data_IF_230080597369
#
_entry.id   IF_230080597369
#
_cell.length_a   1.000
_cell.length_b   1.000
_cell.length_c   1.000
_cell.angle_alpha   90.00
_cell.angle_beta   90.00
_cell.angle_gamma   90.00
#
_symmetry.space_group_name_H-M   'P 1'
#
loop_
_entity.id
_entity.type
_entity.pdbx_description
1 polymer ?
#
# COMPACT_ATOMS: atom_id res chain seq x y z
N UNK A 1 -31.58 -5.76 -21.02
CA UNK A 1 -30.68 -4.58 -21.08
C UNK A 1 -29.35 -5.00 -22.13
N UNK A 2 -29.17 -4.49 -23.26
CA UNK A 2 -28.08 -4.98 -24.23
C UNK A 2 -27.36 -3.52 -24.54
N UNK A 3 -26.32 -3.95 -24.65
CA UNK A 3 -25.19 -3.08 -24.56
C UNK A 3 -24.53 -3.10 -26.41
N UNK A 4 -24.83 -2.69 -27.00
CA UNK A 4 -24.22 -2.19 -28.45
C UNK A 4 -22.79 -1.67 -28.59
N UNK A 5 -21.88 -2.80 -28.76
CA UNK A 5 -20.55 -2.19 -29.16
C UNK A 5 -20.74 -1.23 -30.38
N UNK A 6 -19.71 0.16 -29.86
CA UNK A 6 -19.20 1.36 -30.80
C UNK A 6 -18.11 0.71 -31.67
N UNK A 7 -18.50 0.41 -33.21
CA UNK A 7 -17.02 0.40 -33.82
C UNK A 7 -16.54 1.93 -34.19
N UNK A 8 -15.85 2.20 -33.30
CA UNK A 8 -14.76 3.27 -34.23
C UNK A 8 -13.92 3.37 -35.35
N UNK A 9 -15.08 4.30 -35.98
CA UNK A 9 -14.26 4.51 -38.31
C UNK A 9 -13.09 5.66 -37.87
N UNK A 10 -12.19 5.25 -37.95
CA UNK A 10 -10.77 5.97 -38.60
C UNK A 10 -10.78 5.95 -39.70
N UNK A 11 -11.44 7.55 -40.25
CA UNK A 11 -10.80 7.89 -41.55
C UNK A 11 -10.12 7.81 -42.01
N UNK A 12 -10.32 7.66 -43.64
CA UNK A 12 -9.58 7.71 -44.93
C UNK A 12 -8.76 9.27 -44.57
N UNK A 13 -8.02 10.07 -44.57
CA UNK A 13 -6.77 10.98 -45.06
C UNK A 13 -6.07 10.27 -44.92
N UNK A 14 -4.94 10.00 -46.26
CA UNK A 14 -3.65 10.40 -47.01
C UNK A 14 -3.50 9.70 -48.14
N UNK A 15 -4.03 10.28 -49.24
CA UNK A 15 -3.35 10.62 -50.66
C UNK A 15 -3.10 11.27 -51.09
N UNK A 16 -2.03 11.08 -51.53
CA UNK A 16 -0.67 12.29 -51.92
C UNK A 16 0.21 13.17 -50.98
N UNK A 17 1.07 12.53 -50.42
CA UNK A 17 1.94 13.14 -49.90
C UNK A 17 3.31 12.54 -50.02
N UNK A 18 4.34 13.16 -50.59
CA UNK A 18 5.99 12.84 -51.19
C UNK A 18 6.20 11.51 -49.86
N UNK A 19 6.97 10.72 -50.60
CA UNK A 19 7.26 9.37 -50.09
C UNK A 19 8.62 9.50 -49.19
N UNK A 20 8.76 10.44 -48.45
CA UNK A 20 10.57 11.22 -47.75
C UNK A 20 10.01 11.29 -46.38
N UNK A 21 8.75 11.38 -45.85
CA UNK A 21 8.62 12.41 -44.44
C UNK A 21 7.68 12.24 -43.51
N UNK A 22 7.74 10.63 -44.08
CA UNK A 22 6.48 10.08 -43.37
C UNK A 22 6.47 9.19 -41.85
N UNK A 23 8.06 8.77 -42.29
CA UNK A 23 8.39 7.62 -40.94
C UNK A 23 8.77 8.16 -39.77
N UNK A 24 9.63 9.33 -39.70
CA UNK A 24 9.63 9.82 -37.92
C UNK A 24 8.40 10.33 -37.46
N UNK A 25 7.32 10.75 -37.71
CA UNK A 25 5.83 11.02 -37.49
C UNK A 25 5.37 10.56 -36.29
N UNK A 26 5.18 9.18 -36.98
CA UNK A 26 4.89 7.75 -36.10
C UNK A 26 5.24 7.00 -35.14
N UNK A 27 6.54 7.40 -35.23
CA UNK A 27 7.20 6.92 -33.87
C UNK A 27 6.93 7.63 -32.45
N UNK A 28 7.12 9.02 -32.92
CA UNK A 28 6.62 9.94 -31.99
C UNK A 28 4.94 9.91 -31.48
N UNK A 29 4.02 9.31 -32.18
CA UNK A 29 2.71 8.84 -31.38
C UNK A 29 3.07 8.03 -30.62
N UNK A 30 3.83 6.72 -31.20
CA UNK A 30 3.62 5.66 -30.27
C UNK A 30 4.19 5.95 -28.64
N UNK A 31 5.33 6.65 -28.57
CA UNK A 31 6.06 7.04 -27.42
C UNK A 31 4.86 8.09 -26.23
N UNK A 32 4.32 8.47 -26.76
CA UNK A 32 3.58 9.38 -25.97
C UNK A 32 2.17 8.66 -25.85
N UNK A 33 1.32 7.47 -26.10
CA UNK A 33 0.86 7.15 -25.43
C UNK A 33 0.88 5.84 -24.15
N UNK A 34 1.88 5.48 -24.16
CA UNK A 34 2.40 4.00 -23.24
C UNK A 34 2.60 5.01 -21.99
N UNK A 35 3.25 6.40 -22.02
CA UNK A 35 3.72 6.77 -20.22
C UNK A 35 2.31 7.73 -20.01
N UNK A 36 1.37 8.26 -20.30
CA UNK A 36 -0.12 8.63 -20.00
C UNK A 36 -0.73 7.16 -18.88
N UNK A 37 -0.99 6.41 -19.48
CA UNK A 37 -1.67 5.40 -18.86
C UNK A 37 -0.96 4.80 -17.47
N UNK A 38 0.33 4.49 -17.44
CA UNK A 38 1.26 4.01 -16.45
C UNK A 38 0.81 5.28 -14.99
N UNK A 39 1.17 6.25 -15.50
CA UNK A 39 1.19 7.49 -15.09
C UNK A 39 -0.37 7.84 -14.17
N UNK A 40 -1.34 6.79 -14.84
CA UNK A 40 -2.88 7.67 -14.45
C UNK A 40 -3.08 6.41 -13.08
N UNK A 41 -2.63 5.53 -13.24
CA UNK A 41 -2.38 4.46 -12.04
C UNK A 41 -1.40 4.68 -11.02
N UNK A 42 -0.31 5.41 -11.18
CA UNK A 42 0.26 6.01 -10.31
C UNK A 42 -0.61 7.61 -9.31
N UNK A 43 -0.62 7.55 -8.22
CA UNK A 43 -1.03 8.70 -7.73
C UNK A 43 -2.43 8.75 -7.53
N UNK A 44 -3.33 7.39 -8.16
CA UNK A 44 -4.24 7.29 -7.89
C UNK A 44 -4.84 6.22 -6.45
N UNK A 45 -5.76 7.08 -5.17
CA UNK A 45 -6.12 6.03 -4.64
C UNK A 45 -6.86 5.09 -4.40
N UNK A 46 -6.26 3.60 -4.20
CA UNK A 46 -6.83 2.57 -3.53
C UNK A 46 -7.55 2.04 -2.22
N UNK A 47 -8.79 1.40 -2.15
CA UNK A 47 -9.59 1.86 -1.00
C UNK A 47 -9.54 0.08 -0.38
N UNK A 48 -9.23 0.00 0.86
CA UNK A 48 -9.76 -1.33 1.47
C UNK A 48 -10.98 -0.87 2.60
N UNK A 49 -11.71 -1.65 2.77
CA UNK A 49 -12.94 -1.57 3.67
C UNK A 49 -12.59 -2.57 4.52
N UNK A 50 -12.74 -2.38 5.80
CA UNK A 50 -12.53 -3.31 6.77
C UNK A 50 -14.98 -3.11 7.10
N UNK A 51 -15.08 -4.29 8.08
CA UNK A 51 -15.75 -4.13 8.49
C UNK A 51 -16.81 -3.21 9.34
N UNK A 52 -17.41 -2.63 9.48
CA UNK A 52 -17.47 -1.35 10.89
C UNK A 52 -17.73 -2.03 11.94
N UNK A 53 -18.13 -3.15 12.32
CA UNK A 53 -18.58 -3.40 13.64
C UNK A 53 -17.90 -4.98 13.88
N UNK A 54 -16.42 -4.62 13.75
CA UNK A 54 -15.67 -5.50 14.79
C UNK A 54 -14.61 -5.68 15.21
N UNK A 55 -14.52 -3.94 15.89
CA UNK A 55 -13.67 -3.49 16.95
C UNK A 55 -14.26 -4.30 18.46
N UNK A 56 -13.55 -4.16 19.18
CA UNK A 56 -14.20 -5.16 20.89
C UNK A 56 -13.37 -4.07 22.01
N UNK A 57 -14.40 -3.97 22.56
CA UNK A 57 -14.15 -2.41 23.49
C UNK A 57 -15.08 -3.59 25.34
N UNK A 58 -14.16 -4.43 25.67
CA UNK A 58 -14.43 -4.87 26.85
C UNK A 58 -16.13 -6.11 26.39
N UNK A 59 -17.07 -5.80 26.44
CA UNK A 59 -17.81 -6.41 26.14
C UNK A 59 -19.10 -5.91 24.57
N UNK A 60 -17.98 -4.75 24.22
CA UNK A 60 -18.96 -4.15 23.16
C UNK A 60 -18.52 -4.98 22.12
N UNK A 61 -19.03 -4.64 20.88
CA UNK A 61 -18.58 -5.10 19.63
C UNK A 61 -19.09 -4.06 18.71
N UNK A 62 -18.13 -3.61 17.71
CA UNK A 62 -18.75 -2.85 16.47
C UNK A 62 -18.72 -1.36 17.51
N UNK A 63 -18.43 0.03 16.18
CA UNK A 63 -18.58 1.55 16.60
C UNK A 63 -17.69 1.65 17.84
N UNK A 64 -16.65 0.50 18.25
CA UNK A 64 -15.71 1.13 19.40
C UNK A 64 -14.71 2.42 19.12
N UNK A 65 -13.98 2.93 20.43
CA UNK A 65 -12.98 3.73 19.99
C UNK A 65 -12.10 3.02 18.97
N UNK A 66 -11.93 1.74 19.39
CA UNK A 66 -10.54 1.07 18.45
C UNK A 66 -11.12 0.90 17.01
N UNK A 67 -12.15 0.97 16.44
CA UNK A 67 -12.95 0.65 15.02
C UNK A 67 -11.56 1.45 13.95
N UNK A 68 -11.73 0.70 13.06
CA UNK A 68 -10.64 0.78 12.18
C UNK A 68 -11.51 0.68 10.98
N UNK A 69 -12.26 1.70 9.78
CA UNK A 69 -13.36 1.18 8.81
C UNK A 69 -12.95 0.86 7.32
N UNK A 70 -11.16 1.95 7.14
CA UNK A 70 -10.17 1.54 6.29
C UNK A 70 -9.27 1.88 5.77
N UNK A 71 -8.67 1.33 5.11
CA UNK A 71 -7.36 1.80 4.61
C UNK A 71 -7.35 2.08 3.30
N UNK A 72 -6.49 2.98 3.10
CA UNK A 72 -6.18 3.93 1.37
C UNK A 72 -4.67 3.41 1.19
N UNK A 73 -4.24 3.27 0.17
CA UNK A 73 -2.71 3.46 -0.18
C UNK A 73 -2.68 3.97 -1.66
N UNK A 74 -1.43 4.63 -2.05
CA UNK A 74 -1.81 4.57 -3.50
C UNK A 74 0.49 4.86 -3.51
N UNK A 75 0.56 4.37 -4.80
CA UNK A 75 1.87 4.29 -5.21
C UNK A 75 2.22 5.92 -6.28
N UNK A 76 2.97 6.52 -5.61
CA UNK A 76 3.47 7.86 -6.57
C UNK A 76 4.80 6.97 -7.07
N UNK A 77 5.86 8.12 -7.82
CA UNK A 77 6.85 7.67 -8.38
C UNK A 77 7.96 7.03 -7.57
N UNK A 78 8.46 7.65 -6.40
CA UNK A 78 9.39 7.14 -5.40
C UNK A 78 8.63 7.12 -4.21
N UNK A 79 7.60 7.10 -4.04
CA UNK A 79 6.99 7.12 -2.38
C UNK A 79 5.32 6.28 -2.49
N UNK A 80 5.60 5.32 -1.29
CA UNK A 80 4.19 4.67 -1.33
C UNK A 80 3.80 5.55 -0.51
N UNK A 81 2.04 5.84 -0.09
CA UNK A 81 1.52 6.20 0.63
C UNK A 81 0.53 5.80 1.27
N UNK A 82 0.04 5.14 2.47
CA UNK A 82 -0.40 4.66 3.19
C UNK A 82 -1.44 5.65 4.13
N UNK A 83 -2.76 5.40 4.21
CA UNK A 83 -4.01 6.28 4.89
C UNK A 83 -5.12 5.24 5.53
N UNK A 84 -5.22 5.89 7.15
CA UNK A 84 -6.42 4.91 7.54
C UNK A 84 -7.32 6.04 7.90
N UNK A 85 -8.70 5.52 8.08
CA UNK A 85 -9.44 5.63 8.55
C UNK A 85 -10.00 5.27 10.03
N UNK A 86 -10.26 5.62 10.74
CA UNK A 86 -10.79 5.20 12.32
C UNK A 86 -11.15 5.77 13.39
N UNK A 87 -11.81 5.50 14.53
CA UNK A 87 -11.87 5.96 15.49
C UNK A 87 -10.91 6.52 16.62
N UNK A 88 -9.52 5.89 16.42
CA UNK A 88 -8.82 5.63 17.55
C UNK A 88 -8.14 6.79 17.50
N UNK A 89 -7.72 7.50 18.49
CA UNK A 89 -6.93 8.61 18.96
C UNK A 89 -5.26 8.68 18.24
N UNK A 90 -4.68 8.89 17.81
CA UNK A 90 -3.18 9.20 17.66
C UNK A 90 -2.47 9.37 18.63
N UNK A 91 -3.02 9.71 19.70
CA UNK A 91 -2.17 9.67 21.25
C UNK A 91 -2.51 8.80 21.76
N UNK A 92 -3.98 7.67 21.50
CA UNK A 92 -3.89 6.41 22.25
C UNK A 92 -4.84 6.82 22.98
N UNK A 93 -5.27 5.70 24.26
CA UNK A 93 -6.40 5.83 24.85
C UNK A 93 -5.44 5.35 26.25
N UNK A 94 -6.19 5.88 27.63
CA UNK A 94 -5.95 5.24 29.06
C UNK A 94 -6.52 3.79 28.98
N UNK A 95 -6.13 2.98 29.32
CA UNK A 95 -7.22 2.05 29.50
C UNK A 95 -6.46 0.89 31.00
N UNK A 96 -7.12 0.64 31.92
CA UNK A 96 -6.90 0.37 33.06
C UNK A 96 -6.54 -0.91 32.70
N UNK A 97 -6.74 -1.94 31.42
CA UNK A 97 -6.62 -3.29 31.52
C UNK A 97 -5.08 -3.57 30.37
N UNK A 98 -4.62 -2.54 30.32
CA UNK A 98 -3.30 -2.75 29.96
C UNK A 98 -2.12 -2.35 30.78
N UNK A 99 -1.22 -3.01 30.42
CA UNK A 99 -0.38 -3.52 31.46
C UNK A 99 0.38 -1.79 32.23
N UNK A 100 0.66 -1.03 31.40
CA UNK A 100 1.20 0.10 31.25
C UNK A 100 -0.02 1.66 31.82
N UNK A 101 -0.91 1.23 31.95
CA UNK A 101 -2.31 1.71 31.65
C UNK A 101 -2.59 2.62 30.33
N UNK A 102 -2.40 2.23 28.97
CA UNK A 102 -2.53 3.24 28.15
C UNK A 102 -2.25 2.20 26.75
N UNK A 103 -2.80 2.27 25.85
CA UNK A 103 -2.98 1.76 24.40
C UNK A 103 -2.61 2.60 23.33
N UNK A 104 -1.83 2.37 22.66
CA UNK A 104 -1.18 3.15 21.46
C UNK A 104 -1.60 2.77 20.09
N UNK A 105 -1.32 2.97 19.25
CA UNK A 105 -1.18 2.13 18.01
C UNK A 105 -0.01 1.65 17.69
N UNK A 106 -0.12 0.21 17.48
CA UNK A 106 1.14 -0.52 16.57
C UNK A 106 2.24 0.05 15.76
N UNK A 107 3.01 -0.34 15.39
CA UNK A 107 3.79 0.02 13.96
C UNK A 107 2.80 -0.79 13.17
N UNK A 108 3.13 -0.54 11.24
CA UNK A 108 2.53 -0.81 10.69
C UNK A 108 3.45 -2.13 10.02
N UNK A 109 3.22 -2.83 10.00
CA UNK A 109 4.01 -4.53 9.91
C UNK A 109 3.94 -4.22 8.14
N UNK A 110 4.80 -4.41 7.32
CA UNK A 110 4.59 -4.56 5.50
C UNK A 110 5.57 -6.03 5.75
N UNK A 111 4.97 -7.56 4.84
CA UNK A 111 5.51 -8.17 4.37
C UNK A 111 5.47 -8.20 3.10
N UNK A 112 6.88 -8.45 2.64
CA UNK A 112 6.71 -8.54 0.98
C UNK A 112 7.99 -9.74 0.43
N UNK A 113 7.55 -10.86 1.39
CA UNK A 113 7.86 -11.80 0.93
C UNK A 113 7.21 -13.44 0.46
N UNK A 114 5.90 -13.09 0.36
CA UNK A 114 4.77 -13.96 0.25
C UNK A 114 4.96 -15.18 1.15
N UNK A 115 5.43 -14.98 2.12
CA UNK A 115 4.90 -15.90 3.18
C UNK A 115 4.02 -15.67 4.44
N UNK A 116 3.36 -16.46 4.97
CA UNK A 116 3.07 -16.35 6.25
C UNK A 116 3.30 -15.14 7.28
N UNK A 117 2.55 -14.18 7.96
CA UNK A 117 3.06 -13.36 8.78
C UNK A 117 4.19 -14.18 9.78
N UNK A 118 4.30 -15.25 10.34
CA UNK A 118 5.08 -16.28 11.63
C UNK A 118 6.15 -16.99 10.43
N UNK A 119 6.44 -16.94 9.38
CA UNK A 119 7.38 -17.24 8.55
C UNK A 119 8.64 -16.10 8.04
N UNK A 120 7.28 -15.45 7.52
CA UNK A 120 8.14 -13.90 7.29
C UNK A 120 8.96 -13.02 8.54
N UNK A 121 9.07 -13.47 9.69
CA UNK A 121 9.90 -13.11 10.52
C UNK A 121 11.47 -12.70 10.88
N UNK A 122 11.57 -11.70 10.85
CA UNK A 122 12.91 -11.07 10.58
C UNK A 122 13.28 -10.89 8.91
N UNK A 123 12.63 -10.96 8.40
CA UNK A 123 12.38 -10.07 7.17
C UNK A 123 11.61 -9.60 6.82
N UNK A 124 10.65 -8.93 7.71
CA UNK A 124 9.92 -8.07 7.38
C UNK A 124 10.19 -6.77 7.40
N UNK A 125 8.93 -5.78 6.69
CA UNK A 125 9.45 -4.44 7.12
C UNK A 125 8.40 -3.48 8.09
N UNK A 126 8.86 -2.63 8.46
CA UNK A 126 7.84 -2.07 9.42
C UNK A 126 7.83 -0.61 9.46
N UNK A 127 6.89 0.40 9.81
CA UNK A 127 6.99 1.82 10.28
C UNK A 127 6.26 1.61 11.54
N UNK A 128 7.44 2.06 12.22
CA UNK A 128 7.41 2.61 13.64
C UNK A 128 7.09 4.65 13.43
N UNK A 129 5.34 4.27 13.44
CA UNK A 129 5.04 5.91 13.44
C UNK A 129 4.87 6.73 14.58
N UNK A 130 4.12 6.16 15.70
CA UNK A 130 4.37 6.82 16.74
C UNK A 130 5.34 6.25 17.73
N UNK A 131 5.76 7.07 18.65
CA UNK A 131 6.36 6.83 19.75
C UNK A 131 6.27 6.37 21.03
N UNK A 132 4.90 6.66 21.37
CA UNK A 132 4.42 6.51 22.32
C UNK A 132 3.58 4.59 22.31
N UNK A 133 4.08 3.58 22.20
CA UNK A 133 4.01 2.28 21.90
C UNK A 133 5.25 1.33 22.57
N UNK A 134 4.92 0.17 22.40
CA UNK A 134 5.06 -1.14 23.37
C UNK A 134 6.64 -1.78 22.46
N UNK A 135 6.79 -0.88 21.41
CA UNK A 135 7.93 -1.50 19.91
C UNK A 135 8.80 -1.14 20.95
N UNK A 136 9.74 -1.92 20.53
CA UNK A 136 11.17 -2.01 20.85
C UNK A 136 12.46 -1.53 19.97
N UNK A 137 11.85 -1.44 19.21
CA UNK A 137 12.71 -0.24 18.14
C UNK A 137 13.01 1.26 19.30
N UNK A 138 13.97 2.13 18.79
CA UNK A 138 14.41 2.88 19.26
C UNK A 138 13.50 4.64 18.76
N UNK A 139 13.98 4.26 17.70
CA UNK A 139 13.80 5.24 16.36
C UNK A 139 12.52 5.65 15.54
N UNK A 140 12.07 6.80 15.46
CA UNK A 140 10.65 6.48 14.72
C UNK A 140 11.73 6.28 12.99
N UNK A 141 10.60 5.72 12.16
CA UNK A 141 10.54 5.70 10.88
C UNK A 141 10.35 4.29 10.01
N UNK A 142 11.26 3.87 8.76
CA UNK A 142 11.05 2.34 8.37
C UNK A 142 12.18 1.64 8.25
N UNK A 143 11.52 0.81 8.97
CA UNK A 143 12.94 -0.75 9.23
C UNK A 143 12.65 -1.81 8.90
N UNK A 144 13.45 -2.33 8.36
CA UNK A 144 13.91 -3.62 7.70
C UNK A 144 14.21 -4.61 8.72
N UNK A 145 14.80 -6.02 8.10
CA UNK A 145 15.19 -6.79 8.85
C UNK A 145 13.91 -7.30 10.60
N UNK A 146 12.70 -6.78 10.33
CA UNK A 146 11.95 -6.77 11.45
C UNK A 146 11.41 -8.23 11.64
N UNK A 147 11.65 -8.77 13.24
CA UNK A 147 10.24 -9.49 14.23
C UNK A 147 9.36 -8.34 14.78
N UNK A 148 8.36 -8.95 14.25
CA UNK A 148 7.13 -8.26 14.93
C UNK A 148 6.38 -9.44 16.19
N UNK A 149 6.10 -8.75 16.98
CA UNK A 149 5.43 -9.12 18.52
C UNK A 149 4.07 -8.82 18.68
N UNK A 150 3.32 -9.29 19.71
CA UNK A 150 2.28 -9.03 19.61
C UNK A 150 2.25 -8.83 21.14
N UNK A 151 1.66 -7.59 21.75
CA UNK A 151 1.27 -7.51 23.13
C UNK A 151 -0.03 -7.36 23.72
N UNK A 152 -0.63 -7.60 22.72
CA UNK A 152 -2.40 -7.69 22.84
C UNK A 152 -3.20 -8.17 24.29
N UNK A 153 -2.22 -9.70 24.86
CA UNK A 153 -3.09 -9.92 26.13
C UNK A 153 -2.35 -8.75 27.06
N UNK A 154 -1.12 -8.44 26.83
CA UNK A 154 -0.62 -7.45 27.88
C UNK A 154 -1.58 -6.11 28.02
N UNK A 155 -2.23 -5.64 26.40
CA UNK A 155 -3.50 -4.36 26.50
C UNK A 155 -4.21 -5.10 26.93
N UNK A 156 -4.85 -5.90 27.35
CA UNK A 156 -6.30 -6.42 27.60
C UNK A 156 -6.94 -7.04 26.54
N UNK A 157 -6.43 -7.22 26.20
CA UNK A 157 -7.87 -8.07 24.77
C UNK A 157 -8.28 -9.41 25.66
N UNK A 158 -9.44 -9.12 26.16
CA UNK A 158 -9.54 -10.39 26.29
C UNK A 158 -10.22 -12.05 25.83
N UNK A 159 -10.16 -12.24 24.22
CA UNK A 159 -10.15 -13.41 23.44
C UNK A 159 -8.52 -13.36 23.91
N UNK A 160 -8.11 -15.14 23.81
CA UNK A 160 -6.99 -15.50 24.03
C UNK A 160 -6.28 -15.65 22.86
N UNK A 161 -6.53 -15.23 21.19
CA UNK A 161 -5.68 -15.26 19.95
C UNK A 161 -7.10 -14.77 18.77
N UNK A 162 -6.62 -14.87 17.82
CA UNK A 162 -6.84 -14.44 16.81
C UNK A 162 -9.07 -15.03 15.95
N UNK A 163 -8.74 -16.77 16.52
CA UNK A 163 -9.67 -17.35 16.45
C UNK A 163 -10.88 -17.12 17.42
N UNK A 164 -10.28 -16.82 18.62
CA UNK A 164 -11.48 -16.48 19.47
C UNK A 164 -11.41 -15.09 19.55
N UNK A 165 -11.39 -14.21 18.64
CA UNK A 165 -11.32 -13.15 18.99
C UNK A 165 -12.57 -12.90 17.34
N UNK A 166 -12.41 -13.44 16.53
CA UNK A 166 -13.10 -13.82 15.21
C UNK A 166 -14.56 -14.21 15.71
N UNK A 167 -14.46 -15.59 16.47
CA UNK A 167 -15.60 -16.16 17.66
C UNK A 167 -16.58 -15.09 17.92
N UNK A 168 -15.54 -14.55 19.05
CA UNK A 168 -16.37 -13.75 19.77
C UNK A 168 -17.03 -12.38 19.07
N UNK A 169 -16.30 -11.72 18.34
CA UNK A 169 -16.91 -10.57 17.26
C UNK A 169 -18.34 -11.64 16.78
N UNK A 170 -18.16 -12.78 16.36
CA UNK A 170 -19.66 -13.20 15.75
C UNK A 170 -20.43 -13.68 16.36
N UNK A 171 -19.86 -14.09 17.54
CA UNK A 171 -21.10 -14.35 18.47
C UNK A 171 -21.63 -13.21 19.25
N UNK A 172 -21.23 -12.00 19.06
CA UNK A 172 -21.87 -10.83 19.39
C UNK A 172 -22.72 -10.39 18.49
N UNK A 173 -22.90 -11.13 17.28
CA UNK A 173 -23.54 -10.22 16.17
C UNK A 173 -22.58 -9.11 15.20
N UNK A 174 -21.46 -9.05 15.47
CA UNK A 174 -20.46 -8.26 14.35
C UNK A 174 -19.96 -9.30 13.43
N UNK A 175 -19.40 -8.64 12.58
CA UNK A 175 -18.54 -9.77 11.08
C UNK A 175 -17.09 -9.84 11.52
N UNK A 176 -16.31 -10.21 12.10
CA UNK A 176 -15.04 -10.66 11.57
C UNK A 176 -14.29 -10.10 10.45
N UNK A 177 -13.46 -9.20 10.20
CA UNK A 177 -12.35 -8.57 8.94
C UNK A 177 -11.32 -8.59 9.03
N UNK A 178 -10.36 -8.36 7.72
CA UNK A 178 -8.82 -7.88 8.75
C UNK A 178 -9.13 -7.28 6.70
N UNK A 179 -9.73 -6.36 6.45
CA UNK A 179 -9.79 -5.68 4.95
C UNK A 179 -9.67 -6.81 3.87
N UNK A 180 -8.42 -6.53 2.96
CA UNK A 180 -8.49 -7.21 1.79
C UNK A 180 -7.91 -8.88 2.18
N UNK A 181 -7.81 -9.45 3.20
CA UNK A 181 -7.45 -10.89 3.74
C UNK A 181 -9.19 -11.25 4.51
N UNK A 182 -9.59 -12.44 4.68
CA UNK A 182 -10.71 -13.13 5.36
C UNK A 182 -10.28 -13.48 6.64
N UNK A 183 -11.12 -13.11 7.51
CA UNK A 183 -10.98 -13.24 8.95
C UNK A 183 -9.99 -14.73 9.41
N UNK A 184 -10.33 -15.43 8.74
CA UNK A 184 -10.00 -16.69 8.73
C UNK A 184 -8.87 -17.01 7.87
N UNK A 185 -7.81 -16.31 7.39
CA UNK A 185 -7.02 -15.83 6.53
C UNK A 185 -5.79 -17.11 7.11
N UNK A 186 -5.00 -17.69 6.26
CA UNK A 186 -3.58 -18.33 6.81
C UNK A 186 -2.62 -17.32 6.75
N UNK A 187 -2.50 -16.15 6.22
CA UNK A 187 -1.58 -15.33 6.52
C UNK A 187 -1.03 -14.94 7.66
N UNK A 188 -2.58 -15.01 9.01
CA UNK A 188 -1.98 -15.09 10.22
C UNK A 188 -2.71 -16.30 10.68
N UNK A 189 -1.38 -16.85 11.70
CA UNK A 189 -1.84 -17.78 12.69
C UNK A 189 -3.33 -17.48 13.69
N UNK A 190 -4.26 -18.25 13.34
CA UNK A 190 -5.01 -18.11 13.96
C UNK A 190 -5.44 -18.66 15.65
N UNK A 191 -4.16 -19.18 16.08
CA UNK A 191 -4.05 -19.47 17.56
C UNK A 191 -3.38 -18.52 18.30
N UNK A 192 -2.88 -17.55 18.20
CA UNK A 192 -1.61 -16.40 18.28
C UNK A 192 -3.05 -15.08 18.35
N UNK A 193 -2.32 -14.38 19.15
CA UNK A 193 -2.35 -12.53 18.89
C UNK A 193 -1.58 -12.23 17.45
N UNK A 194 -2.22 -10.95 16.78
CA UNK A 194 -1.21 -10.68 15.45
C UNK A 194 -0.35 -10.06 16.03
N UNK A 195 0.77 -9.85 15.58
CA UNK A 195 2.10 -9.30 15.89
C UNK A 195 1.78 -8.30 14.96
N UNK A 196 1.79 -7.00 15.55
CA UNK A 196 1.89 -5.71 15.36
C UNK A 196 2.55 -5.01 15.94
N UNK A 197 3.61 -5.37 16.77
CA UNK A 197 4.51 -4.28 17.52
C UNK A 197 5.64 -4.71 17.13
N UNK A 198 6.77 -4.17 16.65
CA UNK A 198 8.13 -4.36 16.34
C UNK A 198 9.17 -4.99 17.85
N UNK A 199 9.38 -5.86 17.58
CA UNK A 199 10.29 -6.72 18.73
C UNK A 199 11.96 -6.79 17.88
N UNK A 200 12.27 -6.71 17.32
CA UNK A 200 13.26 -6.42 16.83
C UNK A 200 13.52 -6.05 15.09
N UNK A 201 14.21 -5.00 14.90
CA UNK A 201 14.66 -4.58 13.39
C UNK A 201 16.21 -3.43 13.28
N UNK A 202 16.40 -3.10 12.15
CA UNK A 202 17.34 -2.03 11.51
C UNK A 202 16.60 -0.88 10.89
N UNK A 203 16.77 0.36 11.21
CA UNK A 203 16.50 1.35 10.96
C UNK A 203 17.06 1.99 9.26
N UNK A 204 16.17 2.17 8.87
CA UNK A 204 16.51 2.33 7.38
C UNK A 204 16.08 3.82 6.49
N UNK A 205 15.21 4.17 7.28
CA UNK A 205 14.64 5.83 6.45
C UNK A 205 14.01 6.22 7.56
N UNK A 206 13.66 7.41 7.21
CA UNK A 206 12.84 8.77 7.82
C UNK A 206 11.43 8.15 7.18
N UNK A 207 9.99 8.13 7.70
CA UNK A 207 8.76 8.24 7.54
C UNK A 207 8.30 9.60 7.16
N UNK A 208 7.46 10.59 6.41
CA UNK A 208 6.60 11.50 6.39
C UNK A 208 4.95 11.50 6.96
N UNK A 209 4.85 12.13 8.06
CA UNK A 209 2.93 12.02 7.85
C UNK A 209 2.75 13.01 6.83
N UNK A 210 1.78 12.53 6.51
CA UNK A 210 0.44 13.58 5.19
C UNK A 210 0.03 14.30 5.86
N UNK A 211 -0.14 15.63 5.04
CA UNK A 211 -0.47 16.52 5.74
C UNK A 211 -2.30 16.47 5.47
N UNK A 212 -3.44 16.90 5.86
CA UNK A 212 -4.40 17.37 6.04
C UNK A 212 -5.10 17.68 4.55
N UNK A 213 -4.06 17.88 3.89
CA UNK A 213 -4.59 18.80 2.85
C UNK A 213 -4.20 17.43 1.30
N UNK A 214 -3.01 16.84 2.10
CA UNK A 214 -3.03 15.15 1.18
C UNK A 214 -3.93 13.83 1.45
N UNK A 215 -4.68 14.11 2.48
CA UNK A 215 -5.30 13.34 3.16
C UNK A 215 -6.75 13.67 2.57
N UNK A 216 -7.08 15.00 1.98
CA UNK A 216 -8.16 15.76 1.51
C UNK A 216 -8.47 14.31 0.35
N UNK A 217 -10.52 14.67 0.83
CA UNK A 217 -11.24 13.63 -0.12
C UNK A 217 -10.85 12.07 0.42
N UNK A 218 -10.04 12.00 1.79
CA UNK A 218 -9.97 10.68 1.95
C UNK A 218 -10.92 10.74 3.16
N UNK A 219 -11.64 9.91 3.88
CA UNK A 219 -12.27 9.66 5.04
C UNK A 219 -13.35 7.82 4.82
N UNK A 220 -14.47 7.93 6.01
CA UNK A 220 -15.18 7.31 5.58
C UNK A 220 -15.89 7.56 7.64
N UNK A 221 -16.51 6.38 8.05
CA UNK A 221 -16.92 7.18 9.36
C UNK A 221 -16.25 7.58 10.55
N UNK A 222 -15.19 6.86 9.97
CA UNK A 222 -14.07 6.83 11.34
C UNK A 222 -14.08 8.47 11.83
N UNK A 223 -13.70 8.80 12.94
CA UNK A 223 -13.24 9.99 13.63
C UNK A 223 -11.82 10.73 13.22
N UNK A 224 -10.95 9.77 12.49
CA UNK A 224 -9.98 10.53 12.24
C UNK A 224 -9.58 9.72 10.63
N UNK A 225 -8.40 10.19 10.28
CA UNK A 225 -7.55 9.80 9.11
C UNK A 225 -6.24 10.17 9.36
N UNK A 226 -5.37 9.20 9.64
CA UNK A 226 -4.18 9.19 9.59
C UNK A 226 -3.29 8.93 8.33
N UNK A 227 -2.10 9.35 7.94
CA UNK A 227 -1.20 8.86 7.00
C UNK A 227 -0.19 8.64 7.24
N UNK A 228 0.94 7.97 6.32
CA UNK A 228 2.42 8.08 6.40
C UNK A 228 2.79 7.88 4.73
N UNK A 229 3.71 8.18 4.68
CA UNK A 229 4.66 8.41 3.21
C UNK A 229 6.06 7.92 3.53
N UNK A 230 6.16 6.97 2.57
CA UNK A 230 7.54 6.31 2.48
C UNK A 230 8.23 5.91 1.34
N UNK A 231 9.60 6.40 1.03
CA UNK A 231 10.27 6.07 0.53
C UNK A 231 10.32 4.32 -0.55
N UNK A 232 9.51 4.13 -2.08
CA UNK A 232 9.04 3.41 -2.47
C UNK A 232 10.36 2.59 -2.90
N UNK A 233 11.65 3.06 -3.11
CA UNK A 233 13.14 2.54 -3.72
C UNK A 233 13.53 1.26 -2.67
N UNK A 234 13.04 1.41 -1.08
CA UNK A 234 13.32 0.36 -0.04
C UNK A 234 12.35 -0.63 0.16
N UNK A 235 11.48 -1.02 -0.62
CA UNK A 235 10.87 -2.40 -0.74
C UNK A 235 11.15 -2.56 -2.31
N UNK A 236 11.22 -4.10 -2.13
CA UNK A 236 10.83 -4.72 -3.34
C UNK A 236 9.97 -4.97 -4.13
N UNK A 237 10.73 -4.77 -5.61
CA UNK A 237 9.28 -4.72 -6.68
C UNK A 237 8.05 -5.99 -6.05
N UNK A 238 6.99 -5.94 -6.59
CA UNK A 238 5.50 -6.87 -6.19
C UNK A 238 4.99 -6.66 -5.71
N UNK A 239 3.90 -7.82 -4.96
CA UNK A 239 2.81 -7.86 -4.14
C UNK A 239 3.66 -7.55 -2.63
N UNK A 240 3.21 -7.07 -1.58
CA UNK A 240 3.08 -6.91 -0.37
C UNK A 240 1.80 -6.92 0.11
N UNK A 241 1.85 -7.42 1.79
CA UNK A 241 0.54 -7.18 3.10
C UNK A 241 1.03 -6.53 3.63
N UNK A 242 0.30 -5.39 3.79
CA UNK A 242 0.76 -4.34 4.96
C UNK A 242 -0.51 -4.93 5.95
N UNK A 243 -0.28 -4.82 7.32
CA UNK A 243 -1.33 -4.12 8.04
C UNK A 243 -0.79 -3.68 9.30
N UNK A 244 -2.02 -2.69 9.98
CA UNK A 244 -2.08 -1.89 11.14
C UNK A 244 -2.88 -2.10 11.62
N UNK A 245 -2.70 -1.39 13.50
CA UNK A 245 -3.67 -1.34 14.26
C UNK A 245 -3.61 -1.26 15.93
N UNK A 246 -4.14 -0.65 16.91
CA UNK A 246 -4.24 -0.51 18.19
C UNK A 246 -3.46 -1.98 18.62
N UNK A 247 -1.88 -1.59 19.68
CA UNK A 247 -1.13 -2.58 20.36
C UNK A 247 -2.09 -3.69 20.57
N UNK A 248 -3.09 -3.72 21.45
CA UNK A 248 -3.97 -4.43 21.90
C UNK A 248 -5.06 -5.46 20.70
N UNK A 249 -4.76 -5.25 19.36
CA UNK A 249 -5.47 -6.48 18.47
C UNK A 249 -6.85 -5.93 18.42
N UNK A 250 -7.55 -4.78 19.17
CA UNK A 250 -8.97 -4.96 19.66
C UNK A 250 -9.45 -4.66 17.99
N UNK A 251 -8.83 -4.17 17.12
CA UNK A 251 -8.84 -4.09 15.56
C UNK A 251 -7.96 -3.93 14.49
N UNK A 252 -7.55 -4.64 13.63
CA UNK A 252 -6.54 -4.82 12.42
C UNK A 252 -7.19 -5.01 11.14
N UNK A 253 -6.58 -4.23 10.16
CA UNK A 253 -7.11 -4.09 9.22
C UNK A 253 -5.52 -4.34 8.49
N UNK A 254 -5.54 -5.37 7.45
CA UNK A 254 -4.65 -5.44 6.18
C UNK A 254 -5.15 -5.40 4.93
N UNK A 255 -4.41 -5.26 4.15
CA UNK A 255 -4.06 -4.41 2.80
C UNK A 255 -3.20 -5.12 1.78
N UNK A 256 -3.66 -5.77 0.61
CA UNK A 256 -2.93 -6.54 -0.72
C UNK A 256 -2.29 -5.38 -1.50
N UNK A 257 -1.19 -4.50 -1.79
CA UNK A 257 -0.29 -3.71 -2.26
C UNK A 257 0.29 -4.62 -3.49
N UNK A 258 -0.44 -4.00 -5.01
CA UNK A 258 0.77 -3.72 -5.92
C UNK A 258 2.04 -3.10 -5.97
N UNK A 259 2.74 -3.20 -5.44
CA UNK A 259 4.23 -2.19 -6.45
C UNK A 259 4.22 -2.13 -7.71
N UNK A 260 4.12 -1.64 -8.22
CA UNK A 260 4.47 -1.15 -9.82
C UNK A 260 5.79 -0.38 -9.81
N UNK A 261 6.59 -1.50 -10.33
CA UNK A 261 8.14 -0.76 -11.43
C UNK A 261 7.67 0.46 -11.99
N UNK A 262 8.43 1.90 -11.41
CA UNK A 262 8.09 3.00 -12.25
C UNK A 262 9.85 2.74 -13.00
N UNK A 263 9.66 2.72 -14.20
CA UNK A 263 11.12 2.94 -15.02
C UNK A 263 11.58 4.46 -14.96
N UNK A 264 13.36 4.31 -14.18
CA UNK A 264 14.12 5.96 -14.11
C UNK A 264 13.80 6.07 -15.34
N UNK A 265 13.77 7.99 -15.50
CA UNK A 265 13.89 8.62 -16.66
C UNK A 265 15.01 8.64 -17.57
N UNK A 266 16.00 7.86 -16.81
CA UNK A 266 17.54 8.03 -17.83
C UNK A 266 17.31 6.31 -18.88
N UNK A 267 16.40 5.55 -18.06
CA UNK A 267 16.51 4.15 -19.56
C UNK A 267 15.27 4.73 -20.79
N UNK A 268 14.59 5.52 -20.61
CA UNK A 268 13.89 5.99 -21.19
C UNK A 268 14.28 7.11 -22.70
N UNK A 269 15.16 7.56 -22.20
CA UNK A 269 16.42 8.81 -22.92
C UNK A 269 17.10 7.59 -23.29
N UNK A 270 17.39 6.98 -22.57
CA UNK A 270 18.63 5.91 -23.54
C UNK A 270 18.03 4.96 -24.65
N UNK A 271 16.65 4.56 -24.45
CA UNK A 271 16.05 3.72 -25.86
C UNK A 271 15.30 4.94 -26.89
N UNK A 272 15.28 6.20 -26.40
CA UNK A 272 14.88 7.09 -27.12
C UNK A 272 16.08 7.61 -28.09
N UNK A 273 17.07 7.92 -27.92
CA UNK A 273 18.47 7.98 -28.25
C UNK A 273 19.02 6.96 -29.22
N UNK A 274 18.55 5.47 -28.81
CA UNK A 274 19.05 4.23 -29.40
C UNK A 274 18.26 4.47 -30.59
N UNK A 275 16.86 4.95 -30.60
CA UNK A 275 15.99 4.64 -31.74
C UNK A 275 16.48 5.89 -33.15
N UNK A 276 16.37 6.87 -32.14
CA UNK A 276 17.26 7.97 -33.30
C UNK A 276 18.38 7.62 -33.85
N UNK A 277 19.29 7.27 -33.38
CA UNK A 277 20.54 6.79 -33.96
C UNK A 277 20.33 5.86 -35.00
N UNK A 278 19.30 4.34 -34.68
CA UNK A 278 18.85 3.53 -35.39
C UNK A 278 18.34 4.15 -36.93
N UNK A 279 17.79 5.56 -36.75
CA UNK A 279 16.89 5.91 -37.96
C UNK A 279 17.92 6.97 -38.46
N UNK A 280 18.94 7.63 -38.06
CA UNK A 280 20.07 8.30 -38.46
C UNK A 280 20.76 7.31 -39.44
N UNK A 281 21.13 6.18 -39.54
CA UNK A 281 22.02 5.17 -39.88
C UNK A 281 21.52 5.15 -41.15
N UNK A 282 19.67 4.65 -41.41
CA UNK A 282 19.38 4.24 -42.15
C UNK A 282 19.29 5.16 -43.28
N UNK A 283 19.26 6.77 -43.08
CA UNK A 283 19.22 7.44 -44.58
C UNK A 283 20.41 7.72 -44.54
N UNK A 284 21.47 7.82 -44.14
CA UNK A 284 23.08 8.01 -44.25
C UNK A 284 23.49 6.92 -45.57
N UNK A 285 22.63 5.51 -45.72
CA UNK A 285 22.98 4.32 -46.07
C UNK A 285 22.40 4.71 -47.85
N UNK A 286 21.69 5.39 -47.86
CA UNK A 286 21.03 5.45 -49.44
C UNK A 286 21.24 6.30 -50.33
N UNK A 287 21.88 7.16 -49.90
CA UNK A 287 23.25 8.11 -51.03
C UNK A 287 23.84 7.54 -51.50
N UNK A 288 23.64 6.88 -52.16
CA UNK A 288 25.34 6.44 -53.08
C UNK A 288 25.36 7.25 -54.41
N UNK A 289 26.19 8.01 -54.78
CA UNK A 289 26.12 9.31 -55.42
C UNK A 289 26.69 8.43 -56.68
N UNK A 290 25.66 8.46 -57.36
CA UNK A 290 26.02 7.90 -59.06
C UNK A 290 26.47 9.22 -59.61
N UNK A 291 27.95 8.88 -59.63
CA UNK A 291 29.05 9.49 -60.57
C UNK A 291 29.84 9.07 -61.23
N UNK A 292 29.13 9.17 -62.36
CA UNK A 292 29.50 9.12 -64.18
C UNK A 292 28.75 8.25 -65.12
#
# INVERSE_FOLDING_TARGET
>A
MEIKSTEFTFIKCFHHAEKSLLAPLVIACLLSFGSAVQAATLNTWSEILDSPNDSIQGDTVGGTVYEIYKAFYRQREERIDLAFNTNFPFQGVSSSFASDGYIGFGDIIINTTGQNLSAAQGELFAIRAVSNNNSAAPNLGLLGDVSAKSVASQNGLKPANLQAYNSYVQSNGGQPSIGDLPANTIYFDQNVHIPNVIASGTWLDNVQWLSPADLSGLGGPGQYTYGVSFASSILPDGSFIFHWGPECNNDVIAGIVEKIRVPEPSNVLGFALMLIGLATKFITGVVKPALK
#
